data_IF_949276711792
#
_entry.id   IF_949276711792
#
_cell.length_a   1.000
_cell.length_b   1.000
_cell.length_c   1.000
_cell.angle_alpha   90.00
_cell.angle_beta   90.00
_cell.angle_gamma   90.00
#
_symmetry.space_group_name_H-M   'P 1'
#
loop_
_entity.id
_entity.type
_entity.pdbx_description
1 polymer ?
#
# COMPACT_ATOMS: atom_id res chain seq x y z
N UNK A 1 26.43 1.32 -24.68
CA UNK A 1 26.28 1.10 -23.33
C UNK A 1 27.84 0.85 -22.84
N UNK A 2 28.74 2.31 -22.63
CA UNK A 2 29.38 2.59 -22.76
C UNK A 2 30.21 1.67 -20.99
N UNK A 3 31.21 0.81 -21.64
CA UNK A 3 31.97 0.17 -20.63
C UNK A 3 33.13 0.78 -20.24
N UNK A 4 33.00 1.45 -19.44
CA UNK A 4 34.48 2.44 -18.55
C UNK A 4 33.57 2.50 -17.08
N UNK A 5 33.74 1.08 -16.55
CA UNK A 5 33.53 1.00 -14.88
C UNK A 5 34.92 0.93 -14.12
N UNK A 6 35.35 1.52 -13.26
CA UNK A 6 36.88 1.79 -12.43
C UNK A 6 36.54 0.70 -11.73
N UNK A 7 37.48 -0.23 -12.07
CA UNK A 7 37.70 -1.60 -10.95
C UNK A 7 38.40 -0.53 -9.39
N UNK A 8 37.43 -0.91 -8.40
CA UNK A 8 38.04 -0.65 -7.06
C UNK A 8 37.48 0.38 -6.25
N UNK A 9 36.53 1.00 -6.82
CA UNK A 9 36.36 1.88 -5.94
C UNK A 9 34.84 1.97 -5.23
N UNK A 10 34.82 2.64 -4.39
CA UNK A 10 33.62 3.17 -3.40
C UNK A 10 32.18 2.98 -4.05
N UNK A 11 31.27 2.29 -3.64
CA UNK A 11 30.19 2.34 -4.36
C UNK A 11 29.54 3.68 -4.51
N UNK A 12 29.53 4.10 -6.20
CA UNK A 12 29.22 5.50 -6.97
C UNK A 12 27.85 5.67 -5.64
N UNK A 13 27.49 6.49 -5.36
CA UNK A 13 26.19 7.61 -4.82
C UNK A 13 25.16 8.24 -5.62
N UNK A 14 24.38 8.34 -6.29
CA UNK A 14 23.67 9.06 -6.70
C UNK A 14 22.04 10.22 -5.80
N UNK A 15 21.99 11.21 -5.89
CA UNK A 15 21.28 11.77 -5.33
C UNK A 15 20.38 12.60 -6.18
N UNK A 16 18.62 11.94 -5.73
CA UNK A 16 17.61 12.46 -6.35
C UNK A 16 16.63 13.60 -5.84
N UNK A 17 16.22 14.49 -6.56
CA UNK A 17 15.19 15.47 -5.92
C UNK A 17 14.08 15.28 -6.26
N UNK A 18 13.27 14.77 -5.36
CA UNK A 18 11.77 15.05 -5.96
C UNK A 18 11.41 15.64 -7.14
N UNK A 19 10.14 15.10 -7.91
CA UNK A 19 9.68 15.90 -8.85
C UNK A 19 8.60 16.48 -8.68
N UNK A 20 8.06 15.93 -7.54
CA UNK A 20 6.82 16.13 -6.57
C UNK A 20 6.41 15.63 -5.82
N UNK A 21 5.02 15.77 -5.58
CA UNK A 21 4.44 14.68 -3.54
C UNK A 21 2.94 14.59 -4.39
N UNK A 22 2.49 13.18 -3.52
CA UNK A 22 0.94 12.91 -3.24
C UNK A 22 0.44 13.75 -2.59
N UNK A 23 -0.74 13.95 -2.82
CA UNK A 23 -1.73 14.68 -2.40
C UNK A 23 -2.90 13.55 -1.81
N UNK A 24 -3.20 13.52 -1.04
CA UNK A 24 -4.58 12.42 -0.78
C UNK A 24 -5.01 12.60 0.53
N UNK A 25 -6.12 11.78 1.38
CA UNK A 25 -6.62 11.50 2.52
C UNK A 25 -6.25 11.30 3.42
N UNK A 26 -4.83 9.94 2.79
CA UNK A 26 -4.07 8.84 3.44
C UNK A 26 -3.13 9.41 3.62
N UNK A 27 -3.56 9.97 5.51
CA UNK A 27 -2.35 10.32 6.35
C UNK A 27 -1.59 9.77 6.77
N UNK A 28 -2.06 8.40 7.25
CA UNK A 28 -1.62 7.19 8.58
C UNK A 28 -1.55 5.86 7.12
N UNK A 29 -0.23 5.05 7.64
CA UNK A 29 -0.52 3.81 6.87
C UNK A 29 -0.92 2.64 6.95
N UNK A 30 -2.24 3.40 8.12
CA UNK A 30 -3.98 2.20 8.09
C UNK A 30 -4.57 2.87 7.21
N UNK A 31 -4.92 4.04 7.10
CA UNK A 31 -5.57 4.75 5.58
C UNK A 31 -5.66 4.06 4.27
N UNK A 32 -4.11 3.80 4.03
CA UNK A 32 -4.12 3.15 2.92
C UNK A 32 -4.27 1.92 2.44
N UNK A 33 -4.94 1.19 1.35
CA UNK A 33 -4.74 0.17 0.68
C UNK A 33 -3.75 -0.31 1.01
N UNK A 34 -3.36 -2.11 1.49
CA UNK A 34 -2.07 -2.79 1.40
C UNK A 34 -1.35 -3.03 -0.24
N UNK A 35 -2.43 -3.13 -0.88
CA UNK A 35 -2.26 -2.87 -2.39
C UNK A 35 -3.26 -2.86 -3.03
N UNK A 36 -3.36 -1.45 -3.85
CA UNK A 36 -3.95 -1.31 -4.88
C UNK A 36 -4.66 -2.40 -5.86
N UNK A 37 -6.06 -3.04 -5.15
CA UNK A 37 -6.83 -4.20 -5.84
C UNK A 37 -7.70 -3.62 -6.73
N UNK A 38 -8.45 -4.05 -7.93
CA UNK A 38 -9.20 -3.25 -8.89
C UNK A 38 -10.75 -2.86 -8.80
N UNK A 39 -11.36 -3.40 -7.27
CA UNK A 39 -12.89 -3.19 -7.64
C UNK A 39 -13.53 -2.69 -6.44
N UNK A 40 -12.45 -2.12 -5.18
CA UNK A 40 -13.43 -1.59 -4.06
C UNK A 40 -12.95 -0.11 -3.48
N UNK A 41 -13.49 0.78 -3.96
CA UNK A 41 -13.32 2.03 -3.28
C UNK A 41 -11.94 2.52 -4.01
N UNK A 42 -12.24 3.79 -4.87
CA UNK A 42 -11.08 4.63 -5.30
C UNK A 42 -10.56 5.51 -5.04
N UNK A 43 -9.60 5.69 -4.30
CA UNK A 43 -9.14 6.63 -3.71
C UNK A 43 -8.52 7.57 -4.69
N UNK A 44 -9.10 8.89 -4.74
CA UNK A 44 -8.64 9.55 -5.25
C UNK A 44 -7.71 10.44 -4.64
N UNK A 45 -6.16 10.56 -5.47
CA UNK A 45 -5.10 11.68 -4.94
C UNK A 45 -4.74 12.44 -6.33
N UNK A 46 -3.97 12.82 -6.00
CA UNK A 46 -3.06 13.87 -6.59
C UNK A 46 -1.81 14.18 -6.67
N UNK A 47 -1.02 13.60 -8.11
CA UNK A 47 0.33 13.65 -7.81
C UNK A 47 0.54 15.82 -7.79
N UNK A 48 1.27 16.48 -6.93
CA UNK A 48 1.81 17.91 -7.29
C UNK A 48 3.45 17.75 -8.21
N UNK A 49 3.22 18.00 -9.31
CA UNK A 49 4.88 17.92 -9.79
C UNK A 49 5.57 19.80 -9.18
N UNK A 50 6.71 19.84 -9.00
CA UNK A 50 6.87 21.05 -8.88
C UNK A 50 6.97 21.66 -9.82
N UNK A 51 6.83 23.45 -8.75
CA UNK A 51 7.13 24.68 -10.14
C UNK A 51 8.15 24.96 -10.76
N UNK A 52 8.62 25.33 -11.72
CA UNK A 52 9.40 26.35 -12.28
C UNK A 52 10.70 25.41 -12.54
N UNK A 53 10.26 23.82 -13.28
CA UNK A 53 11.45 23.39 -14.12
C UNK A 53 10.57 22.24 -14.87
N UNK A 54 9.53 23.47 -15.61
CA UNK A 54 9.00 22.97 -17.00
C UNK A 54 8.50 21.48 -17.16
N UNK A 55 7.83 21.21 -16.27
CA UNK A 55 6.70 19.92 -16.07
C UNK A 55 5.33 20.64 -16.49
N UNK A 56 4.59 21.26 -16.93
CA UNK A 56 4.05 21.62 -17.36
C UNK A 56 3.93 21.50 -19.08
N UNK A 57 5.45 21.50 -19.34
CA UNK A 57 5.67 20.66 -21.05
C UNK A 57 5.61 19.45 -20.68
N UNK A 58 6.74 18.97 -19.77
CA UNK A 58 7.04 17.48 -19.24
C UNK A 58 6.14 16.31 -18.96
N UNK A 59 4.68 16.99 -19.50
CA UNK A 59 3.28 15.98 -19.18
C UNK A 59 2.57 16.31 -20.06
N UNK A 60 3.04 16.82 -21.82
CA UNK A 60 2.21 16.70 -22.51
C UNK A 60 2.07 15.33 -23.27
N UNK A 61 1.18 15.43 -23.51
CA UNK A 61 0.66 13.70 -24.09
C UNK A 61 0.18 12.99 -22.76
N UNK A 62 0.48 12.89 -21.33
CA UNK A 62 0.30 12.31 -20.32
C UNK A 62 -1.16 11.78 -20.31
N UNK A 63 -1.89 12.66 -20.85
CA UNK A 63 -3.62 12.83 -20.89
C UNK A 63 -4.24 11.82 -21.61
N UNK A 64 -3.34 11.39 -22.33
CA UNK A 64 -3.55 10.18 -23.27
C UNK A 64 -3.17 8.97 -22.62
N UNK A 65 -2.76 8.54 -21.19
CA UNK A 65 -2.50 7.42 -20.57
C UNK A 65 -3.39 7.44 -19.85
N UNK A 66 -3.94 6.03 -19.73
CA UNK A 66 -5.21 5.51 -18.54
C UNK A 66 -4.16 5.17 -17.34
N UNK A 67 -2.80 4.12 -17.93
CA UNK A 67 -2.39 4.05 -16.48
C UNK A 67 -0.96 4.52 -16.92
N UNK A 68 -0.48 4.82 -15.28
CA UNK A 68 1.12 5.18 -15.07
C UNK A 68 2.24 4.64 -14.09
N UNK A 69 2.94 4.37 -14.34
CA UNK A 69 3.91 4.21 -13.25
C UNK A 69 4.71 5.42 -12.82
N UNK A 70 4.47 5.40 -11.20
CA UNK A 70 5.01 6.22 -10.08
C UNK A 70 6.63 5.51 -9.88
N UNK A 71 7.12 6.58 -9.72
CA UNK A 71 8.97 5.94 -8.68
C UNK A 71 8.57 6.48 -7.73
N UNK A 72 8.35 6.25 -6.81
CA UNK A 72 8.52 7.01 -5.20
C UNK A 72 9.28 6.84 -4.37
N UNK A 73 9.64 7.20 -3.06
CA UNK A 73 10.21 7.21 -1.92
C UNK A 73 9.44 6.95 -0.81
N UNK A 74 10.00 5.51 0.09
CA UNK A 74 9.41 5.10 1.16
C UNK A 74 10.63 5.83 2.03
N UNK A 75 9.78 7.41 1.76
CA UNK A 75 10.32 8.67 2.91
C UNK A 75 10.33 8.40 4.68
N UNK A 76 9.41 7.39 4.92
CA UNK A 76 9.20 7.26 6.77
C UNK A 76 9.70 6.21 7.08
N UNK A 77 10.83 5.41 6.32
CA UNK A 77 11.48 4.43 6.88
C UNK A 77 13.39 4.91 6.69
N UNK A 78 13.64 4.63 8.14
CA UNK A 78 15.18 5.49 8.03
C UNK A 78 16.45 3.86 8.29
N UNK A 79 15.61 2.75 8.98
CA UNK A 79 16.66 1.68 8.15
C UNK A 79 15.96 0.34 7.97
N UNK A 80 16.45 -0.21 6.35
CA UNK A 80 16.59 -1.50 5.60
C UNK A 80 16.65 -2.99 6.44
N UNK A 81 16.20 -3.81 6.04
CA UNK A 81 15.97 -5.06 6.65
C UNK A 81 16.90 -5.92 5.80
N UNK A 82 17.65 -6.91 5.63
CA UNK A 82 17.57 -7.98 5.14
C UNK A 82 16.70 -9.41 4.61
N UNK A 83 16.02 -9.72 5.89
CA UNK A 83 14.64 -10.41 6.36
C UNK A 83 13.46 -9.43 6.35
N UNK A 84 12.49 -9.60 5.91
CA UNK A 84 11.30 -9.45 6.83
C UNK A 84 9.95 -10.37 6.34
N UNK A 85 9.40 -10.32 7.75
CA UNK A 85 7.97 -10.88 7.58
C UNK A 85 6.91 -10.09 6.77
N UNK A 86 6.54 -11.00 5.56
CA UNK A 86 5.33 -9.95 4.75
C UNK A 86 4.45 -10.65 5.69
N UNK A 87 2.87 -9.83 5.16
CA UNK A 87 2.11 -9.25 5.31
C UNK A 87 1.49 -10.84 5.17
N UNK A 88 1.76 -11.74 4.00
CA UNK A 88 1.05 -13.22 3.75
C UNK A 88 1.86 -13.86 3.89
N UNK A 89 1.60 -15.20 4.53
CA UNK A 89 2.87 -16.45 5.22
C UNK A 89 3.37 -15.86 6.51
N UNK A 90 3.90 -17.14 7.09
CA UNK A 90 4.78 -17.44 8.45
C UNK A 90 5.76 -16.64 8.62
N UNK A 91 6.79 -17.18 7.85
CA UNK A 91 8.46 -17.14 7.79
C UNK A 91 8.76 -15.53 7.13
N UNK A 92 9.83 -15.42 7.65
CA UNK A 92 10.94 -14.06 6.89
C UNK A 92 11.33 -14.64 5.83
N UNK A 93 11.22 -13.19 4.85
CA UNK A 93 12.25 -13.94 3.47
C UNK A 93 13.15 -12.84 3.00
N UNK A 94 13.90 -13.09 2.50
CA UNK A 94 14.74 -11.88 1.75
C UNK A 94 13.79 -10.50 1.47
N UNK A 95 14.10 -9.81 1.46
CA UNK A 95 13.50 -8.35 1.65
C UNK A 95 13.46 -8.28 -0.18
N UNK A 96 14.27 -8.30 -0.84
CA UNK A 96 14.37 -8.92 -2.80
C UNK A 96 13.45 -9.10 -2.97
N UNK A 97 13.12 -10.40 -2.59
CA UNK A 97 12.16 -11.43 -2.64
C UNK A 97 10.65 -10.74 -2.13
N UNK A 98 10.50 -9.65 -1.89
CA UNK A 98 8.85 -9.00 -1.40
C UNK A 98 9.01 -7.74 -2.07
N UNK A 99 7.86 -6.94 -1.72
CA UNK A 99 7.80 -5.69 -1.66
C UNK A 99 7.34 -4.43 -0.46
N UNK A 100 8.56 -5.19 0.19
CA UNK A 100 8.59 -4.30 1.96
C UNK A 100 9.06 -3.30 1.34
N UNK A 101 9.26 -1.93 2.25
CA UNK A 101 9.60 -1.11 1.91
C UNK A 101 11.19 -0.58 2.96
N UNK A 102 11.30 -1.64 3.87
CA UNK A 102 12.20 -1.87 4.19
C UNK A 102 13.46 -2.19 3.28
N UNK A 103 14.02 -1.23 2.21
CA UNK A 103 15.01 -1.73 1.68
C UNK A 103 16.39 -0.87 1.21
N UNK A 104 17.35 -1.87 0.96
CA UNK A 104 18.76 -0.85 0.86
C UNK A 104 18.32 0.60 0.16
N UNK A 105 17.52 0.51 -1.37
CA UNK A 105 17.09 1.41 -1.65
C UNK A 105 15.51 2.29 -1.36
N UNK A 106 15.17 2.83 -0.56
CA UNK A 106 13.76 2.91 -0.27
C UNK A 106 12.75 3.41 -1.42
N UNK A 107 13.18 3.00 -2.82
CA UNK A 107 12.53 2.97 -3.73
C UNK A 107 10.88 2.05 -3.81
N UNK A 108 10.03 3.31 -4.17
CA UNK A 108 8.54 2.39 -3.97
C UNK A 108 8.26 2.39 -5.67
N UNK A 109 7.38 1.73 -6.55
CA UNK A 109 6.80 1.35 -7.60
C UNK A 109 5.80 1.28 -7.70
N UNK A 110 4.61 2.14 -8.17
CA UNK A 110 3.08 2.27 -8.00
C UNK A 110 2.58 2.01 -9.14
N UNK A 111 1.81 1.31 -9.67
CA UNK A 111 1.19 1.64 -11.44
C UNK A 111 -0.12 2.10 -10.75
N UNK A 112 -0.57 3.19 -11.17
CA UNK A 112 -2.06 3.95 -10.66
C UNK A 112 -3.17 4.35 -12.39
N UNK A 113 -3.80 4.35 -11.66
CA UNK A 113 -5.30 5.02 -12.97
C UNK A 113 -4.82 6.46 -13.12
N UNK A 114 -4.32 6.90 -14.63
CA UNK A 114 -4.73 8.52 -14.33
C UNK A 114 -5.53 8.97 -15.13
N UNK A 115 -6.22 9.83 -14.27
CA UNK A 115 -7.88 9.99 -14.39
C UNK A 115 -7.80 11.37 -15.47
N UNK A 116 -6.75 12.54 -15.32
CA UNK A 116 -7.07 13.59 -16.16
C UNK A 116 -5.51 14.48 -15.43
N UNK A 117 -5.06 15.34 -16.65
CA UNK A 117 -3.83 16.20 -16.48
C UNK A 117 -4.48 17.55 -16.24
N UNK A 118 -3.88 18.57 -14.93
CA UNK A 118 -4.45 20.03 -14.99
C UNK A 118 -3.28 20.59 -14.70
N UNK A 119 -2.45 21.15 -15.68
CA UNK A 119 -1.34 21.58 -15.48
C UNK A 119 -0.17 20.85 -14.72
N UNK A 120 0.23 21.16 -13.62
CA UNK A 120 1.10 20.18 -12.71
C UNK A 120 0.26 19.44 -12.22
N UNK A 121 -1.08 19.07 -12.43
CA UNK A 121 -1.84 18.46 -11.16
C UNK A 121 -2.05 16.92 -11.60
N UNK A 122 -1.71 16.02 -11.88
CA UNK A 122 -1.62 14.65 -12.11
C UNK A 122 -2.87 14.20 -11.34
N UNK A 123 -3.93 13.69 -11.49
CA UNK A 123 -5.07 13.10 -11.00
C UNK A 123 -5.41 11.70 -11.36
N UNK A 124 -5.01 11.16 -10.16
CA UNK A 124 -4.85 9.21 -9.88
C UNK A 124 -5.81 9.11 -9.12
N UNK A 125 -5.94 7.58 -9.50
CA UNK A 125 -6.92 6.76 -8.58
C UNK A 125 -5.81 5.32 -8.73
N UNK A 126 -6.50 4.53 -7.80
CA UNK A 126 -5.91 2.75 -7.37
C UNK A 126 -4.32 3.27 -6.86
N UNK A 127 -4.58 3.79 -5.79
CA UNK A 127 -2.98 4.06 -4.84
C UNK A 127 -3.24 3.81 -3.22
N UNK A 128 -1.74 3.52 -2.91
CA UNK A 128 -1.51 3.01 -2.00
C UNK A 128 -0.60 3.92 -0.95
N UNK A 129 -0.37 5.42 -1.76
CA UNK A 129 0.30 6.61 -0.86
C UNK A 129 0.26 7.26 -0.31
N UNK A 130 1.02 7.37 0.73
CA UNK A 130 0.26 8.27 1.83
C UNK A 130 0.61 10.12 1.48
N UNK A 131 0.00 10.85 2.22
CA UNK A 131 -0.63 12.70 1.69
C UNK A 131 1.87 12.67 1.85
N UNK A 132 2.06 13.91 1.20
CA UNK A 132 3.17 13.63 0.87
C UNK A 132 4.71 12.58 0.53
N UNK A 133 3.95 11.68 -0.20
CA UNK A 133 4.92 11.08 -0.38
C UNK A 133 5.57 11.00 -1.80
N UNK A 134 7.33 11.84 -1.55
CA UNK A 134 7.33 12.39 -2.19
C UNK A 134 7.76 11.09 -4.02
N UNK A 135 7.51 11.75 -5.12
CA UNK A 135 7.52 11.23 -6.59
C UNK A 135 9.33 11.65 -6.93
N UNK A 136 9.80 10.40 -7.45
CA UNK A 136 11.21 10.86 -8.42
C UNK A 136 10.98 10.76 -9.91
N UNK A 137 9.70 10.38 -10.44
CA UNK A 137 9.28 9.56 -11.95
C UNK A 137 7.92 9.49 -11.87
N UNK A 138 7.42 9.66 -13.07
CA UNK A 138 6.48 9.09 -14.33
C UNK A 138 6.94 8.69 -15.20
N UNK A 139 6.58 7.43 -15.36
CA UNK A 139 6.50 6.53 -17.12
C UNK A 139 5.12 6.44 -17.28
N UNK A 140 5.03 5.86 -18.37
CA UNK A 140 3.46 5.73 -18.97
C UNK A 140 3.78 4.03 -19.17
N UNK A 141 2.38 3.52 -18.36
CA UNK A 141 1.83 2.11 -18.38
C UNK A 141 2.26 1.43 -19.63
N UNK A 142 3.13 0.87 -20.24
CA UNK A 142 2.56 -0.09 -21.34
C UNK A 142 2.30 -1.54 -21.26
N UNK A 143 1.18 -1.78 -21.92
CA UNK A 143 0.03 -3.31 -21.32
C UNK A 143 1.26 -4.15 -22.24
N UNK A 144 2.21 -3.67 -23.35
CA UNK A 144 2.50 -5.20 -23.78
C UNK A 144 3.74 -5.23 -23.58
N UNK A 145 4.27 -4.95 -22.40
CA UNK A 145 5.86 -4.38 -22.21
C UNK A 145 5.92 -4.53 -20.41
N UNK A 146 4.79 -4.57 -19.76
CA UNK A 146 4.67 -4.41 -18.61
C UNK A 146 3.54 -5.20 -17.65
N UNK A 147 2.47 -5.72 -18.54
CA UNK A 147 1.53 -6.77 -17.70
C UNK A 147 1.61 -8.34 -18.21
N UNK A 148 2.35 -8.95 -17.35
CA UNK A 148 2.52 -10.72 -17.44
C UNK A 148 1.52 -11.18 -16.45
N UNK A 149 -0.03 -11.26 -16.61
CA UNK A 149 -0.69 -11.67 -15.52
C UNK A 149 -0.39 -13.31 -14.93
N UNK A 150 0.11 -14.06 -16.22
CA UNK A 150 0.35 -15.38 -15.67
C UNK A 150 1.86 -15.75 -15.25
N UNK A 151 2.49 -14.19 -14.63
CA UNK A 151 4.16 -14.47 -13.92
C UNK A 151 3.27 -15.02 -12.51
N UNK A 152 4.72 -15.99 -12.02
CA UNK A 152 4.24 -16.33 -9.96
C UNK A 152 5.21 -16.30 -9.37
N UNK A 153 5.23 -16.13 -8.22
CA UNK A 153 6.29 -16.08 -7.24
C UNK A 153 5.80 -17.16 -6.57
N UNK A 154 6.52 -18.26 -5.93
CA UNK A 154 6.15 -19.60 -5.79
C UNK A 154 5.76 -19.30 -4.32
N UNK A 155 6.30 -18.35 -3.33
CA UNK A 155 5.90 -18.51 -2.11
C UNK A 155 4.65 -17.63 -1.23
N UNK A 156 4.27 -16.84 -2.28
CA UNK A 156 2.55 -16.17 -2.70
C UNK A 156 2.05 -17.40 -2.85
N UNK A 157 1.77 -18.06 -3.77
CA UNK A 157 1.39 -19.22 -4.52
C UNK A 157 1.22 -20.39 -3.51
N UNK A 158 2.10 -20.73 -2.65
CA UNK A 158 2.03 -21.19 -1.25
C UNK A 158 1.32 -21.04 -0.33
N UNK A 159 1.20 -19.74 -0.19
CA UNK A 159 0.30 -18.47 0.79
C UNK A 159 -0.95 -17.57 0.40
N UNK A 160 -1.67 -18.84 -0.47
CA UNK A 160 -2.85 -17.65 -1.12
C UNK A 160 -3.76 -16.69 0.13
N UNK A 161 -4.49 -15.73 -0.45
CA UNK A 161 -4.87 -14.56 0.00
C UNK A 161 -6.40 -15.50 0.94
N UNK A 162 -6.32 -15.43 2.10
CA UNK A 162 -7.49 -16.40 2.59
C UNK A 162 -8.56 -14.90 2.34
N UNK A 163 -10.04 -15.67 1.96
CA UNK A 163 -11.35 -14.09 1.70
C UNK A 163 -12.32 -14.78 2.14
N UNK A 164 -11.78 -14.71 3.61
CA UNK A 164 -12.77 -14.55 4.77
C UNK A 164 -14.07 -13.86 4.47
N UNK A 165 -15.18 -13.76 4.74
CA UNK A 165 -16.60 -13.16 4.76
C UNK A 165 -16.49 -12.49 6.11
N UNK A 166 -16.19 -11.45 6.47
CA UNK A 166 -17.10 -10.90 7.27
C UNK A 166 -18.57 -10.28 7.84
N UNK A 167 -18.21 -10.63 8.84
CA UNK A 167 -20.14 -10.69 8.94
C UNK A 167 -20.47 -9.75 9.90
N UNK A 168 -20.93 -8.41 10.10
CA UNK A 168 -21.83 -7.82 10.82
C UNK A 168 -22.93 -8.00 11.75
N UNK A 169 -22.47 -8.80 12.83
CA UNK A 169 -23.92 -9.76 13.88
C UNK A 169 -24.70 -8.11 14.49
N UNK A 170 -23.43 -6.98 15.13
CA UNK A 170 -23.78 -5.98 15.73
C UNK A 170 -24.11 -4.59 14.34
N UNK A 171 -24.98 -4.07 14.08
CA UNK A 171 -25.09 -3.33 13.04
C UNK A 171 -25.07 -1.91 14.02
N UNK A 172 -23.85 -1.22 13.78
CA UNK A 172 -23.55 -0.21 14.90
C UNK A 172 -23.30 0.86 13.79
N UNK A 173 -24.38 1.80 13.34
CA UNK A 173 -24.40 2.80 12.64
C UNK A 173 -22.95 3.81 13.15
N UNK A 174 -23.09 4.03 14.23
CA UNK A 174 -21.52 4.97 14.92
C UNK A 174 -20.49 4.75 14.32
N UNK A 175 -20.08 3.55 13.93
CA UNK A 175 -18.75 3.38 13.45
C UNK A 175 -18.13 3.80 12.12
N UNK A 176 -17.22 4.92 12.02
CA UNK A 176 -16.87 5.78 11.17
C UNK A 176 -16.40 4.66 10.25
N UNK A 177 -17.18 5.18 8.40
CA UNK A 177 -16.86 4.46 7.54
C UNK A 177 -15.65 3.64 7.20
N UNK A 178 -14.36 4.68 7.52
CA UNK A 178 -12.94 4.63 7.43
C UNK A 178 -12.68 3.48 7.73
N UNK A 179 -13.05 3.56 9.84
CA UNK A 179 -12.86 2.37 10.22
C UNK A 179 -13.35 0.91 9.77
N UNK A 180 -14.75 0.48 9.30
CA UNK A 180 -15.39 -0.65 9.03
C UNK A 180 -14.38 -0.95 8.53
N UNK A 181 -14.50 -0.11 6.70
CA UNK A 181 -13.34 -0.61 5.72
C UNK A 181 -11.89 -1.20 6.17
N UNK A 182 -11.80 -0.86 7.30
CA UNK A 182 -10.43 -1.35 7.89
C UNK A 182 -10.29 -2.84 8.62
N UNK A 183 -11.33 -2.83 9.33
CA UNK A 183 -11.84 -4.23 9.89
C UNK A 183 -12.15 -4.92 8.68
N UNK A 184 -13.25 -5.08 8.02
CA UNK A 184 -13.42 -5.81 6.84
C UNK A 184 -12.22 -6.02 6.00
N UNK A 185 -11.13 -5.17 5.62
CA UNK A 185 -10.03 -5.43 4.57
C UNK A 185 -9.24 -6.11 5.80
N UNK A 186 -9.02 -6.05 6.88
CA UNK A 186 -8.02 -6.63 8.00
C UNK A 186 -8.28 -8.41 8.07
N UNK A 187 -9.80 -8.48 8.34
CA UNK A 187 -10.18 -9.54 8.96
C UNK A 187 -10.76 -10.71 7.47
N UNK A 188 -10.89 -10.41 6.53
CA UNK A 188 -11.21 -10.60 5.13
C UNK A 188 -9.47 -11.57 4.77
N UNK A 189 -8.16 -10.95 4.80
CA UNK A 189 -7.03 -11.24 4.31
C UNK A 189 -6.90 -12.45 5.64
N UNK A 190 -6.75 -11.76 6.46
CA UNK A 190 -6.38 -13.29 7.89
C UNK A 190 -6.91 -12.40 9.29
N UNK A 191 -7.60 -13.20 9.80
CA UNK A 191 -8.08 -12.45 10.84
C UNK A 191 -7.47 -13.60 12.28
N UNK A 192 -6.21 -13.41 11.73
CA UNK A 192 -5.40 -14.49 13.36
C UNK A 192 -4.70 -13.47 13.66
N UNK A 193 -4.19 -13.68 14.94
CA UNK A 193 -3.06 -12.88 15.87
C UNK A 193 -1.87 -12.88 14.92
N UNK A 194 -1.38 -11.74 14.53
CA UNK A 194 0.16 -11.92 13.89
C UNK A 194 0.57 -10.56 14.05
N UNK A 195 1.91 -10.04 14.52
CA UNK A 195 2.82 -9.06 14.47
C UNK A 195 2.57 -8.02 13.91
N UNK A 196 2.43 -7.91 13.06
CA UNK A 196 1.51 -6.85 12.31
C UNK A 196 0.44 -6.22 12.19
N UNK A 197 -0.52 -6.99 13.16
CA UNK A 197 -1.79 -7.05 13.02
C UNK A 197 -2.00 -7.08 14.59
N UNK A 198 -3.25 -5.77 15.18
CA UNK A 198 -3.83 -5.64 16.73
C UNK A 198 -4.86 -6.48 17.00
N UNK A 199 -4.20 -7.77 16.85
CA UNK A 199 -5.51 -9.16 16.88
C UNK A 199 -4.86 -9.95 17.72
N UNK A 200 -5.60 -10.06 18.93
CA UNK A 200 -5.45 -11.21 20.13
C UNK A 200 -6.24 -11.77 20.52
N UNK A 201 -5.90 -13.32 20.59
CA UNK A 201 -6.61 -14.23 21.17
C UNK A 201 -7.00 -13.92 22.17
N UNK A 202 -8.46 -14.09 22.59
CA UNK A 202 -9.20 -13.79 24.06
C UNK A 202 -10.52 -15.23 24.55
N UNK A 203 -10.23 -15.70 23.74
CA UNK A 203 -11.07 -17.06 24.40
C UNK A 203 -10.71 -18.22 22.60
N UNK A 204 -11.56 -19.24 22.91
CA UNK A 204 -11.31 -20.51 21.43
C UNK A 204 -12.72 -19.84 20.76
N UNK A 205 -11.87 -19.17 19.57
CA UNK A 205 -12.43 -19.10 18.46
C UNK A 205 -12.94 -17.45 18.50
N UNK A 206 -12.25 -17.10 19.85
CA UNK A 206 -12.93 -15.17 19.87
C UNK A 206 -11.55 -14.50 19.98
N UNK A 207 -12.05 -13.33 19.17
CA UNK A 207 -10.66 -12.34 19.16
C UNK A 207 -11.00 -10.98 19.27
N UNK A 208 -9.70 -9.89 19.27
CA UNK A 208 -10.04 -8.56 19.30
C UNK A 208 -8.95 -8.28 18.21
N UNK A 209 -9.88 -7.40 17.47
CA UNK A 209 -8.85 -6.34 16.45
C UNK A 209 -9.14 -4.74 17.77
N UNK A 210 -7.73 -4.24 17.66
CA UNK A 210 -7.66 -2.99 18.31
C UNK A 210 -7.20 -2.07 16.67
N UNK A 211 -7.93 -1.04 16.66
CA UNK A 211 -7.98 0.14 15.91
C UNK A 211 -8.42 1.33 16.30
N UNK A 212 -6.78 2.14 16.72
CA UNK A 212 -7.41 3.14 17.67
C UNK A 212 -7.81 3.10 18.89
N UNK A 213 -8.49 4.26 18.90
CA UNK A 213 -9.31 4.02 20.32
C UNK A 213 -10.43 3.04 20.28
N UNK A 214 -10.85 2.45 19.11
CA UNK A 214 -11.83 1.30 19.08
C UNK A 214 -11.42 -0.57 19.18
N UNK A 215 -12.10 -0.91 19.40
CA UNK A 215 -12.00 -2.48 19.99
C UNK A 215 -13.17 -3.21 18.69
N UNK A 216 -12.75 -4.37 18.32
CA UNK A 216 -13.83 -5.02 17.75
C UNK A 216 -13.58 -6.45 17.97
N UNK A 217 -14.77 -6.71 18.87
CA UNK A 217 -14.58 -8.35 19.34
C UNK A 217 -15.09 -9.15 17.93
N UNK A 218 -14.17 -9.74 18.03
CA UNK A 218 -15.29 -11.01 17.13
C UNK A 218 -15.10 -12.80 17.43
N UNK A 219 -15.72 -13.64 16.36
CA UNK A 219 -15.29 -14.83 16.50
C UNK A 219 -14.67 -15.67 14.95
N UNK A 220 -14.38 -16.51 14.91
CA UNK A 220 -14.13 -17.17 13.60
C UNK A 220 -15.21 -18.22 13.57
N UNK A 221 -16.03 -18.52 12.70
CA UNK A 221 -16.71 -19.68 12.06
C UNK A 221 -16.37 -20.31 11.20
N UNK A 222 -15.84 -21.19 10.51
CA UNK A 222 -15.19 -21.70 9.00
C UNK A 222 -14.40 -20.61 8.95
N UNK A 223 -14.55 -20.16 7.11
CA UNK A 223 -14.60 -19.07 6.39
C UNK A 223 -15.25 -17.94 6.79
N UNK A 224 -15.83 -17.96 8.00
CA UNK A 224 -16.65 -16.73 7.97
C UNK A 224 -15.88 -16.03 9.65
N UNK A 225 -15.82 -14.82 9.32
CA UNK A 225 -15.59 -13.55 10.32
C UNK A 225 -16.60 -12.91 11.30
N UNK A 226 -17.28 -13.45 12.00
CA UNK A 226 -18.35 -12.18 12.58
C UNK A 226 -17.49 -11.46 13.82
N UNK A 227 -18.60 -10.33 13.33
CA UNK A 227 -17.84 -9.23 14.54
C UNK A 227 -19.19 -8.95 15.51
N UNK A 228 -18.58 -9.73 16.63
CA UNK A 228 -19.43 -9.10 17.79
C UNK A 228 -20.20 -8.07 18.11
N UNK A 229 -19.28 -6.85 18.79
CA UNK A 229 -19.65 -5.86 19.06
C UNK A 229 -18.07 -4.94 18.99
N UNK A 230 -18.53 -3.69 19.15
CA UNK A 230 -17.56 -2.51 19.13
C UNK A 230 -17.85 -1.74 20.49
N UNK A 231 -16.29 -1.90 20.70
CA UNK A 231 -16.04 -0.48 22.26
C UNK A 231 -15.23 0.67 21.11
N UNK A 232 -15.67 1.50 21.89
CA UNK A 232 -14.86 2.77 21.79
C UNK A 232 -14.34 3.15 23.64
N UNK A 233 -12.82 2.74 23.28
CA UNK A 233 -12.01 3.55 24.76
C UNK A 233 -12.50 5.36 24.11
N UNK A 234 -13.26 5.63 25.63
CA UNK A 234 -13.32 7.52 26.07
C UNK A 234 -12.09 7.78 25.80
N UNK A 235 -11.76 9.20 25.73
CA UNK A 235 -10.36 9.23 26.10
C UNK A 235 -10.50 9.73 27.22
N UNK A 236 -9.67 9.60 28.43
CA UNK A 236 -9.20 10.41 29.37
C UNK A 236 -8.92 11.29 29.31
#
# INVERSE_FOLDING_TARGET
>A
MNNDHPEGGEPQTWTFRPIGHVRTSHVRRYDAPRQPNRDEHRVSAVVELRPHENFEQAVQDLSGCERIWLVTVFDRIQNWKPLVLPPRGRRKRGVLATRSPHRPNPIGLTCVRLLRVDGRMLHIEDTDLLDGTPVLDVKPYLAYADAFPQSRIAWVDDNPEPNHRVIWDCVDASIPPDERLYVERTLSVDPLPHPYRRIRCVGPHHYVLSLRHARFRYRIDGDSVVILDYTVDLPE
#
